data_IF_566088570823
#
_entry.id   IF_566088570823
#
_cell.length_a   1.000
_cell.length_b   1.000
_cell.length_c   1.000
_cell.angle_alpha   90.00
_cell.angle_beta   90.00
_cell.angle_gamma   90.00
#
_symmetry.space_group_name_H-M   'P 1'
#
loop_
_entity.id
_entity.type
_entity.pdbx_description
1 polymer ?
#
# COMPACT_ATOMS: atom_id res chain seq x y z
N UNK A 1 -21.03 7.22 -5.68
CA UNK A 1 -20.69 7.08 -3.75
C UNK A 1 -20.44 7.41 -3.04
N UNK A 2 -21.26 7.90 -1.93
CA UNK A 2 -20.86 8.81 -1.11
C UNK A 2 -19.12 8.95 -0.63
N UNK A 3 -18.89 10.11 -0.72
CA UNK A 3 -17.39 10.24 -0.96
C UNK A 3 -16.47 10.13 0.60
N UNK A 4 -15.53 8.59 0.79
CA UNK A 4 -15.55 8.36 1.60
C UNK A 4 -15.06 9.18 2.86
N UNK A 5 -14.55 10.32 2.75
CA UNK A 5 -14.63 11.27 3.57
C UNK A 5 -15.63 11.82 4.46
N UNK A 6 -16.58 12.12 4.15
CA UNK A 6 -17.84 11.63 4.48
C UNK A 6 -18.10 11.24 5.76
N UNK A 7 -17.88 9.80 5.39
CA UNK A 7 -18.00 8.82 6.21
C UNK A 7 -16.61 8.64 7.47
N UNK A 8 -15.82 8.61 6.67
CA UNK A 8 -14.67 7.74 7.81
C UNK A 8 -13.86 8.71 8.17
N UNK A 9 -13.35 9.78 7.16
CA UNK A 9 -12.43 10.82 7.64
C UNK A 9 -12.02 10.87 9.22
N UNK A 10 -13.00 10.95 9.86
CA UNK A 10 -13.29 11.16 11.48
C UNK A 10 -12.36 10.01 12.42
N UNK A 11 -12.28 9.04 11.44
CA UNK A 11 -11.76 7.87 12.10
C UNK A 11 -10.38 7.90 12.31
N UNK A 12 -9.80 8.69 11.46
CA UNK A 12 -8.25 8.32 11.39
C UNK A 12 -7.49 9.13 12.77
N UNK A 13 -6.71 8.66 13.05
CA UNK A 13 -6.07 8.98 14.47
C UNK A 13 -4.96 10.47 13.90
N UNK A 14 -5.16 11.27 14.68
CA UNK A 14 -4.27 12.67 14.40
C UNK A 14 -2.65 11.70 13.78
N UNK A 15 -2.29 11.07 14.58
CA UNK A 15 -0.61 10.14 14.36
C UNK A 15 -0.94 9.57 12.77
N UNK A 16 -1.97 8.68 12.23
CA UNK A 16 -1.80 8.86 11.12
C UNK A 16 -1.75 9.62 9.84
N UNK A 17 -2.57 10.59 10.18
CA UNK A 17 -3.38 11.56 9.88
C UNK A 17 -1.96 12.38 9.34
N UNK A 18 -1.12 12.68 10.57
CA UNK A 18 0.23 13.29 10.28
C UNK A 18 1.40 13.17 9.85
N UNK A 19 1.42 11.24 9.81
CA UNK A 19 2.35 10.83 9.27
C UNK A 19 1.85 10.95 7.43
N UNK A 20 0.85 10.49 7.41
CA UNK A 20 0.65 10.78 5.44
C UNK A 20 0.31 12.08 5.02
N UNK A 21 0.37 13.23 5.75
CA UNK A 21 0.48 14.92 5.38
C UNK A 21 2.03 14.91 4.86
N UNK A 22 2.66 14.22 6.14
CA UNK A 22 4.15 14.07 6.10
C UNK A 22 4.98 13.62 4.57
N UNK A 23 4.37 12.93 4.39
CA UNK A 23 4.64 11.62 3.57
C UNK A 23 3.75 12.52 2.34
N UNK A 24 2.72 13.17 1.99
CA UNK A 24 2.25 13.26 0.89
C UNK A 24 3.55 14.90 0.57
N UNK A 25 3.59 15.87 1.40
CA UNK A 25 4.70 16.83 1.09
C UNK A 25 6.14 16.52 0.96
N UNK A 26 6.62 15.31 1.19
CA UNK A 26 7.70 14.63 1.00
C UNK A 26 7.69 14.41 -0.58
N UNK A 27 6.86 13.90 -1.13
CA UNK A 27 6.59 13.75 -2.57
C UNK A 27 5.97 14.87 -3.01
N UNK A 28 6.28 15.97 -3.02
CA UNK A 28 5.81 17.26 -3.28
C UNK A 28 6.82 17.61 -2.97
N UNK A 29 7.72 17.92 -2.31
CA UNK A 29 9.48 17.85 -2.01
C UNK A 29 10.14 17.41 -2.98
N UNK A 30 10.29 16.23 -3.16
CA UNK A 30 11.02 15.32 -4.12
C UNK A 30 10.81 15.67 -5.75
N UNK A 31 9.63 16.29 -5.86
CA UNK A 31 9.16 16.58 -7.58
C UNK A 31 9.79 17.94 -7.52
N UNK A 32 10.07 18.93 -6.89
CA UNK A 32 10.71 19.85 -6.62
C UNK A 32 12.06 19.59 -6.66
N UNK A 33 12.46 18.47 -6.66
CA UNK A 33 13.99 18.27 -6.77
C UNK A 33 14.79 18.69 -5.00
N UNK A 34 13.87 18.99 -4.32
CA UNK A 34 14.64 19.05 -2.80
C UNK A 34 14.88 18.62 -1.70
N UNK A 35 14.53 16.68 -2.31
CA UNK A 35 14.98 16.16 -1.17
C UNK A 35 15.53 14.94 -2.21
N UNK A 36 16.69 14.60 -1.30
CA UNK A 36 17.72 13.44 -2.20
C UNK A 36 16.91 11.76 -2.80
N UNK A 37 17.13 11.38 -4.20
CA UNK A 37 16.79 10.46 -4.25
C UNK A 37 16.97 9.19 -3.03
N UNK A 38 17.82 8.92 -2.27
CA UNK A 38 18.59 7.81 -1.53
C UNK A 38 17.29 8.10 -0.44
N UNK A 39 17.33 9.39 0.35
CA UNK A 39 16.30 9.49 1.71
C UNK A 39 14.76 9.27 0.81
N UNK A 40 14.41 9.55 -0.24
CA UNK A 40 13.52 9.43 -0.74
C UNK A 40 13.12 8.22 -0.62
N UNK A 41 13.74 7.25 -1.37
CA UNK A 41 14.04 6.06 -1.70
C UNK A 41 13.85 5.18 -0.51
N UNK A 42 14.46 5.27 0.74
CA UNK A 42 14.14 4.79 2.27
C UNK A 42 12.58 5.05 3.10
N UNK A 43 12.48 6.44 2.50
CA UNK A 43 10.91 7.26 2.80
C UNK A 43 10.33 6.19 2.41
N UNK A 44 9.74 6.44 1.63
CA UNK A 44 8.96 5.71 0.49
C UNK A 44 8.52 4.20 0.97
N UNK A 45 9.65 3.38 0.90
CA UNK A 45 9.92 1.95 1.77
C UNK A 45 9.09 2.41 2.88
N UNK A 46 9.58 2.85 3.68
CA UNK A 46 8.84 3.04 5.26
C UNK A 46 7.09 3.09 5.43
N UNK A 47 6.91 3.69 4.37
CA UNK A 47 5.47 3.49 3.97
C UNK A 47 4.76 2.71 3.21
N UNK A 48 5.38 1.83 2.92
CA UNK A 48 4.84 0.82 2.39
C UNK A 48 5.28 0.98 0.76
N UNK A 49 5.60 1.33 0.57
CA UNK A 49 5.51 2.10 -1.37
C UNK A 49 7.12 1.68 -1.76
N UNK A 50 6.92 0.59 -2.72
CA UNK A 50 8.45 0.29 -3.42
C UNK A 50 7.96 0.07 -4.86
N UNK A 51 8.94 0.35 -6.10
CA UNK A 51 9.15 -0.02 -7.86
C UNK A 51 8.81 -1.16 -7.61
N UNK A 52 8.09 -1.21 -8.27
CA UNK A 52 7.36 -2.80 -9.39
C UNK A 52 8.95 -2.93 -10.07
N UNK A 53 9.84 -3.93 -9.69
CA UNK A 53 10.72 -4.42 -9.98
C UNK A 53 11.19 -5.10 -11.28
N UNK A 54 9.90 -5.60 -11.35
CA UNK A 54 9.54 -6.39 -12.79
C UNK A 54 8.62 -6.29 -13.74
N UNK A 55 8.39 -4.89 -13.25
CA UNK A 55 7.31 -3.71 -14.34
C UNK A 55 7.99 -3.81 -15.82
N UNK A 56 6.95 -4.00 -16.89
CA UNK A 56 6.93 -4.18 -18.23
C UNK A 56 6.51 -2.73 -18.75
N UNK A 57 5.78 -1.45 -18.15
CA UNK A 57 5.28 -0.65 -18.03
C UNK A 57 3.40 -0.70 -18.73
N UNK A 58 3.34 -2.33 -18.55
CA UNK A 58 2.11 -2.57 -18.90
C UNK A 58 1.30 -3.22 -17.34
N UNK A 59 0.16 -2.73 -18.11
CA UNK A 59 -1.22 -3.29 -16.91
C UNK A 59 -2.20 -3.97 -17.84
N UNK A 60 -2.64 -5.51 -16.70
CA UNK A 60 -4.18 -5.95 -17.70
C UNK A 60 -5.04 -5.39 -16.59
N UNK A 61 -6.29 -5.14 -17.35
CA UNK A 61 -7.22 -4.63 -16.25
C UNK A 61 -8.03 -6.24 -16.79
N UNK A 62 -8.21 -6.96 -17.24
CA UNK A 62 -8.86 -8.18 -17.24
C UNK A 62 -9.43 -8.47 -18.69
N UNK A 63 -9.31 -7.61 -19.77
CA UNK A 63 -9.89 -7.35 -21.03
C UNK A 63 -8.58 -7.13 -21.56
N UNK A 64 -7.77 -6.01 -21.36
CA UNK A 64 -7.00 -5.60 -22.34
C UNK A 64 -5.41 -4.95 -21.98
N UNK A 65 -4.80 -5.22 -22.19
CA UNK A 65 -3.18 -4.74 -22.38
C UNK A 65 -2.95 -2.99 -21.91
N UNK A 66 -3.13 -2.31 -21.34
CA UNK A 66 -2.73 -0.73 -20.86
C UNK A 66 -1.42 -0.53 -20.90
N UNK A 67 -0.58 0.64 -21.61
CA UNK A 67 0.37 1.22 -21.16
C UNK A 67 0.30 2.18 -19.68
N UNK A 68 1.18 2.10 -19.35
CA UNK A 68 1.62 2.97 -17.84
C UNK A 68 2.19 4.17 -18.27
N UNK A 69 1.73 5.50 -18.80
CA UNK A 69 2.41 6.57 -18.55
C UNK A 69 2.62 7.44 -16.81
N UNK A 70 3.82 7.64 -17.03
CA UNK A 70 4.25 8.38 -15.57
C UNK A 70 5.09 9.64 -16.41
N UNK A 71 5.64 10.73 -14.87
CA UNK A 71 5.68 12.01 -16.08
C UNK A 71 7.68 12.19 -15.89
N UNK A 72 8.52 10.87 -15.64
CA UNK A 72 9.96 10.90 -15.16
C UNK A 72 10.52 9.97 -16.15
N UNK A 73 9.39 9.42 -17.49
CA UNK A 73 9.89 8.60 -18.26
C UNK A 73 10.09 7.52 -18.31
N UNK A 74 11.21 7.02 -18.48
CA UNK A 74 11.33 5.45 -19.18
C UNK A 74 11.12 4.63 -17.64
N UNK A 75 10.82 3.72 -18.10
CA UNK A 75 10.53 2.60 -16.99
C UNK A 75 12.18 1.54 -17.13
N UNK A 76 12.78 1.81 -16.13
CA UNK A 76 14.01 0.91 -15.58
C UNK A 76 13.81 -0.13 -14.88
N UNK A 77 13.96 -1.46 -15.33
CA UNK A 77 13.90 -2.56 -14.58
C UNK A 77 15.35 -2.56 -13.41
N UNK A 78 14.74 -2.56 -12.21
CA UNK A 78 15.59 -2.94 -10.96
C UNK A 78 15.94 -1.95 -9.93
N UNK A 79 16.71 -2.07 -9.46
CA UNK A 79 17.52 -0.60 -8.61
C UNK A 79 16.71 0.94 -9.15
N UNK A 80 17.25 1.09 -9.85
CA UNK A 80 17.35 2.32 -10.70
C UNK A 80 16.03 2.48 -11.27
N UNK A 81 14.92 1.67 -10.71
CA UNK A 81 13.24 2.68 -11.22
C UNK A 81 13.68 4.19 -10.87
N UNK A 82 13.04 4.44 -11.91
CA UNK A 82 12.59 5.99 -11.78
C UNK A 82 10.99 6.00 -10.56
N UNK A 83 11.81 7.33 -8.91
CA UNK A 83 11.01 7.44 -8.06
C UNK A 83 9.43 7.41 -8.57
N UNK A 84 8.74 8.26 -9.59
CA UNK A 84 7.42 7.93 -9.72
C UNK A 84 7.02 7.10 -10.42
N UNK A 85 7.43 6.57 -11.09
CA UNK A 85 7.11 5.21 -11.72
C UNK A 85 5.93 4.20 -10.78
N UNK A 86 4.61 3.75 -11.59
CA UNK A 86 3.72 3.41 -10.81
C UNK A 86 4.61 2.08 -10.32
N UNK A 87 4.40 2.06 -8.91
CA UNK A 87 4.97 0.98 -8.20
C UNK A 87 3.65 0.17 -7.04
N UNK A 88 4.36 -0.54 -6.42
CA UNK A 88 3.49 -1.72 -5.24
C UNK A 88 3.43 -0.75 -4.09
N UNK A 89 1.95 -1.12 -3.39
CA UNK A 89 1.99 -0.51 -2.19
C UNK A 89 1.61 -2.01 -1.16
N UNK A 90 2.22 -1.91 -0.21
CA UNK A 90 1.93 -3.50 0.23
C UNK A 90 1.42 -2.82 1.58
N UNK A 91 0.58 -3.46 2.05
CA UNK A 91 -0.36 -2.98 3.26
C UNK A 91 -0.19 -3.96 4.84
N UNK A 92 -0.25 -3.55 5.81
CA UNK A 92 0.37 -4.83 6.78
C UNK A 92 -0.73 -4.90 7.57
N UNK A 93 -0.94 -6.26 7.33
CA UNK A 93 -2.31 -6.71 7.88
C UNK A 93 -1.93 -7.68 9.46
N UNK A 94 -1.39 -7.07 10.70
CA UNK A 94 -1.19 -7.81 12.00
C UNK A 94 -1.92 -9.48 12.01
N UNK A 95 -0.93 -10.36 12.05
CA UNK A 95 -1.52 -12.04 12.11
C UNK A 95 -2.84 -12.27 11.29
N UNK A 96 -2.94 -11.72 10.10
CA UNK A 96 -3.68 -12.13 9.08
C UNK A 96 -5.27 -11.96 9.16
N UNK A 97 -5.58 -11.02 10.00
CA UNK A 97 -7.33 -10.74 10.77
C UNK A 97 -7.51 -9.54 9.49
N UNK A 98 -8.40 -10.13 9.33
CA UNK A 98 -9.28 -8.57 8.59
C UNK A 98 -10.85 -9.05 9.26
N UNK A 99 -11.29 -7.53 9.42
CA UNK A 99 -12.83 -7.21 9.95
C UNK A 99 -13.41 -6.83 8.15
N UNK A 100 -14.81 -7.33 8.04
CA UNK A 100 -15.61 -7.31 6.97
C UNK A 100 -15.70 -5.92 5.81
N UNK A 101 -15.52 -4.80 7.18
CA UNK A 101 -15.25 -3.77 6.80
C UNK A 101 -13.97 -2.91 5.98
N UNK A 102 -13.19 -3.54 6.56
CA UNK A 102 -11.63 -3.57 6.04
C UNK A 102 -11.48 -4.24 4.60
N UNK A 103 -11.94 -5.23 4.69
CA UNK A 103 -12.14 -6.61 3.20
C UNK A 103 -12.75 -5.42 2.39
N UNK A 104 -13.85 -4.76 2.40
CA UNK A 104 -14.13 -3.73 1.65
C UNK A 104 -13.90 -2.84 1.23
N UNK A 105 -13.23 -2.22 2.05
CA UNK A 105 -11.93 -1.23 1.73
C UNK A 105 -11.03 -1.56 1.13
N UNK A 106 -10.68 -2.65 1.22
CA UNK A 106 -9.49 -2.97 0.31
C UNK A 106 -10.49 -3.34 -0.87
N UNK A 107 -11.25 -4.62 -1.42
CA UNK A 107 -12.02 -4.41 -2.40
C UNK A 107 -12.08 -2.92 -3.68
N UNK A 108 -12.52 -2.16 -2.38
CA UNK A 108 -12.73 -0.96 -3.28
C UNK A 108 -11.65 -0.36 -3.83
N UNK A 109 -10.46 -0.13 -3.23
CA UNK A 109 -9.63 0.58 -3.38
C UNK A 109 -8.75 -0.14 -4.48
N UNK A 110 -8.51 -1.49 -4.41
CA UNK A 110 -8.42 -2.12 -5.60
C UNK A 110 -9.19 -1.98 -7.07
N UNK A 111 -9.93 -1.85 -6.73
CA UNK A 111 -10.55 -1.45 -8.25
C UNK A 111 -10.63 -0.11 -8.86
N UNK A 112 -10.53 0.74 -7.99
CA UNK A 112 -10.06 2.12 -8.42
C UNK A 112 -9.04 2.66 -8.52
N UNK A 113 -7.65 2.23 -8.19
CA UNK A 113 -5.88 2.69 -8.29
C UNK A 113 -4.95 1.44 -8.42
N UNK A 114 -5.61 0.11 -8.30
CA UNK A 114 -5.07 -0.56 -9.06
C UNK A 114 -5.63 -1.63 -10.20
N UNK A 115 -5.44 -2.65 -10.67
CA UNK A 115 -5.73 -3.50 -11.25
C UNK A 115 -7.43 -4.35 -10.88
N UNK A 116 -7.79 -4.16 -10.17
CA UNK A 116 -8.87 -5.17 -9.48
C UNK A 116 -8.41 -5.96 -8.64
N UNK A 117 -6.83 -6.51 -8.66
CA UNK A 117 -6.47 -7.59 -7.94
C UNK A 117 -5.56 -7.64 -6.70
N UNK A 118 -5.41 -7.98 -5.64
CA UNK A 118 -5.13 -7.93 -4.43
C UNK A 118 -4.22 -9.03 -4.31
N UNK A 119 -2.91 -9.13 -3.99
CA UNK A 119 -2.02 -10.48 -3.59
C UNK A 119 -1.76 -10.25 -1.75
N UNK A 120 -2.47 -11.92 -1.50
CA UNK A 120 -2.06 -12.06 -0.38
C UNK A 120 -0.32 -12.62 -0.91
N UNK A 121 0.35 -12.25 0.47
CA UNK A 121 1.71 -12.15 0.55
C UNK A 121 1.86 -13.49 1.43
N UNK A 122 3.05 -14.15 1.64
CA UNK A 122 3.11 -15.70 2.46
C UNK A 122 3.47 -15.43 4.08
N UNK A 123 3.18 -13.38 3.99
CA UNK A 123 3.12 -13.34 5.66
C UNK A 123 2.01 -12.41 5.98
N UNK A 124 1.06 -13.03 5.15
CA UNK A 124 -0.29 -12.65 5.34
C UNK A 124 -0.25 -11.12 5.59
N UNK A 125 0.80 -10.12 4.75
CA UNK A 125 -0.19 -8.72 3.68
C UNK A 125 -0.67 -8.71 2.79
N UNK A 126 -1.31 -7.66 2.37
CA UNK A 126 -1.92 -7.51 1.35
C UNK A 126 -0.86 -7.01 0.47
N UNK A 127 -0.86 -6.89 -1.06
CA UNK A 127 -0.29 -5.83 -2.21
C UNK A 127 -1.17 -5.15 -3.41
N UNK A 128 -0.94 -4.34 -3.72
CA UNK A 128 -1.69 -3.41 -4.83
C UNK A 128 -0.37 -3.60 -5.48
N UNK A 129 -0.76 -3.42 -7.00
CA UNK A 129 0.08 -3.07 -7.57
C UNK A 129 -0.19 -2.17 -8.81
N UNK A 130 0.70 -1.62 -9.75
CA UNK A 130 0.66 0.12 -10.10
C UNK A 130 0.12 1.20 -9.80
N UNK A 131 0.25 0.89 -8.56
CA UNK A 131 0.13 2.56 -8.13
C UNK A 131 1.12 3.81 -8.21
N UNK A 132 0.24 4.67 -8.26
CA UNK A 132 0.67 5.52 -8.64
C UNK A 132 1.36 6.81 -7.66
N UNK A 133 2.51 6.74 -7.39
CA UNK A 133 3.20 7.78 -6.26
C UNK A 133 2.06 8.56 -5.69
N UNK A 134 1.60 9.55 -6.56
CA UNK A 134 0.51 10.82 -6.22
C UNK A 134 -0.72 9.81 -5.57
N UNK A 135 -1.31 8.57 -5.79
CA UNK A 135 -2.44 8.04 -5.59
C UNK A 135 -1.93 7.50 -3.76
N UNK A 136 -0.85 7.00 -3.59
CA UNK A 136 -0.87 6.97 -2.11
C UNK A 136 -1.42 6.97 -1.03
N UNK A 137 -0.99 8.45 -0.87
CA UNK A 137 -1.67 9.32 0.59
C UNK A 137 -3.06 9.11 0.27
N UNK A 138 -3.76 9.21 -0.65
CA UNK A 138 -5.23 8.99 -0.57
C UNK A 138 -5.65 7.72 -0.23
N UNK A 139 -4.87 6.59 -0.66
CA UNK A 139 -5.41 5.03 -0.58
C UNK A 139 -5.01 4.95 0.81
N UNK A 140 -3.70 5.26 1.50
CA UNK A 140 -3.68 5.53 2.89
C UNK A 140 -4.30 6.17 4.15
N UNK A 141 -5.25 7.22 3.68
CA UNK A 141 -5.78 8.09 4.49
C UNK A 141 -7.12 6.79 4.70
N UNK A 142 -7.80 6.31 3.30
CA UNK A 142 -9.11 5.18 3.60
C UNK A 142 -8.59 4.03 4.11
N UNK A 143 -7.41 3.23 3.84
CA UNK A 143 -6.87 2.45 4.89
C UNK A 143 -6.92 2.59 6.19
N UNK A 144 -6.54 3.77 7.05
CA UNK A 144 -6.30 4.16 8.01
C UNK A 144 -7.91 5.09 8.44
N UNK A 145 -8.67 5.38 7.97
CA UNK A 145 -9.62 5.17 8.68
C UNK A 145 -10.24 4.09 8.75
N UNK A 146 -10.32 2.68 8.62
CA UNK A 146 -10.73 1.59 9.22
C UNK A 146 -9.44 1.01 9.67
N UNK A 147 -8.68 1.70 10.39
CA UNK A 147 -7.54 0.92 11.73
C UNK A 147 -6.58 -0.19 10.45
N UNK A 148 -6.43 0.58 9.40
CA UNK A 148 -4.72 -0.41 8.62
C UNK A 148 -4.23 0.64 8.18
N UNK A 149 -2.83 0.19 8.32
CA UNK A 149 -1.70 1.07 8.08
C UNK A 149 -0.61 0.18 7.45
N UNK A 150 -0.04 0.96 6.13
CA UNK A 150 1.22 0.85 5.50
C UNK A 150 2.61 0.93 6.15
N UNK A 151 2.66 1.92 6.99
CA UNK A 151 3.54 2.06 7.97
C UNK A 151 4.63 0.81 8.04
N UNK A 152 5.90 1.10 7.41
CA UNK A 152 6.88 -0.22 8.15
C UNK A 152 6.27 -1.54 6.99
N UNK A 153 5.75 -1.50 6.32
CA UNK A 153 5.31 -2.70 5.29
C UNK A 153 6.22 -3.06 4.58
N UNK A 154 7.46 -2.21 4.26
CA UNK A 154 8.43 -2.59 3.45
C UNK A 154 9.51 -2.14 4.25
N UNK A 155 10.81 -2.33 3.17
CA UNK A 155 11.96 -1.95 3.86
C UNK A 155 12.81 -3.29 4.73
N UNK A 156 13.88 -2.71 5.27
CA UNK A 156 14.88 -3.09 6.86
C UNK A 156 14.16 -3.21 7.50
N UNK A 157 13.09 -3.72 7.87
CA UNK A 157 12.08 -3.43 9.33
C UNK A 157 11.48 -4.51 9.82
N UNK A 158 11.15 -4.57 11.38
CA UNK A 158 10.54 -6.26 11.32
C UNK A 158 9.06 -6.69 10.33
N UNK A 159 8.99 -7.20 10.26
CA UNK A 159 7.64 -7.94 9.09
C UNK A 159 6.68 -8.30 9.84
N UNK A 160 5.96 -8.59 9.28
CA UNK A 160 4.20 -9.24 9.80
C UNK A 160 4.76 -10.04 10.83
N UNK A 161 3.91 -10.19 12.07
CA UNK A 161 4.17 -11.23 12.86
C UNK A 161 2.70 -12.05 12.30
N UNK A 162 2.82 -13.18 11.93
CA UNK A 162 1.63 -13.85 11.53
C UNK A 162 1.83 -15.14 12.51
N UNK A 163 -0.19 -15.56 12.41
CA UNK A 163 -0.23 -16.77 13.53
C UNK A 163 -0.92 -17.56 12.57
N UNK A 164 -1.29 -19.06 13.36
CA UNK A 164 -2.11 -19.62 12.80
C UNK A 164 -3.13 -19.43 12.00
N UNK A 165 -3.20 -19.82 10.64
CA UNK A 165 -4.75 -19.32 9.88
C UNK A 165 -6.00 -19.86 10.56
N UNK A 166 -6.18 -20.90 11.15
CA UNK A 166 -6.86 -21.42 12.12
C UNK A 166 -7.06 -21.50 13.49
N UNK A 167 -6.64 -20.10 14.00
CA UNK A 167 -6.46 -19.82 15.33
C UNK A 167 -7.64 -19.97 15.97
N UNK A 168 -7.92 -19.91 17.05
CA UNK A 168 -9.63 -19.68 17.49
C UNK A 168 -10.31 -20.68 17.00
N UNK A 169 -10.46 -21.40 16.14
CA UNK A 169 -11.19 -22.46 15.23
C UNK A 169 -10.60 -23.78 15.54
N UNK A 170 -9.55 -23.92 15.60
CA UNK A 170 -9.08 -25.29 15.82
C UNK A 170 -9.15 -26.28 16.79
N UNK A 171 -9.96 -26.85 17.17
CA UNK A 171 -10.74 -28.27 18.13
C UNK A 171 -9.33 -28.47 18.56
N UNK A 172 -8.04 -28.98 18.36
CA UNK A 172 -7.06 -29.50 18.66
C UNK A 172 -6.12 -28.22 19.13
N UNK A 173 -6.39 -26.92 19.29
CA UNK A 173 -5.87 -25.81 20.16
C UNK A 173 -5.56 -25.94 21.87
N UNK A 174 -3.87 -25.92 21.63
CA UNK A 174 -4.00 -25.90 23.67
C UNK A 174 -4.29 -24.32 24.55
N UNK A 175 -4.21 -23.58 23.52
CA UNK A 175 -4.41 -22.06 23.49
C UNK A 175 -5.04 -21.40 22.41
N UNK A 176 -5.52 -19.93 22.45
CA UNK A 176 -6.22 -19.23 21.24
C UNK A 176 -4.61 -18.45 21.16
N UNK A 177 -4.71 -17.96 20.38
CA UNK A 177 -3.29 -16.83 19.23
C UNK A 177 -3.48 -16.04 18.69
N UNK A 178 -5.08 -16.00 18.45
CA UNK A 178 -5.73 -15.03 17.59
C UNK A 178 -5.89 -13.66 18.25
#
# INVERSE_FOLDING_TARGET
MKEWKEILENKITAELREQIDIFETQIELKRMGKVDDQLFAETRLRKGVYGQRYDNGQRHDGNEVQELNFPSGELLKGPETVWDAPGMLRIKIPFGSLKPEQMRVLADLSEEYADGVLHITTRQDFQYHYIHIDDNPTIMRRLAAVGITTHEACGNVIRNVTACPIAGVCHDENFDVS
#
